data_IF_378695387613
#
_entry.id   IF_378695387613
#
_cell.length_a   1.000
_cell.length_b   1.000
_cell.length_c   1.000
_cell.angle_alpha   90.00
_cell.angle_beta   90.00
_cell.angle_gamma   90.00
#
_symmetry.space_group_name_H-M   'P 1'
#
loop_
_entity.id
_entity.type
_entity.pdbx_description
1 polymer ?
#
# COMPACT_ATOMS: atom_id res chain seq x y z
N UNK A 1 -15.90 18.57 -13.80
CA UNK A 1 -15.80 18.50 -15.24
C UNK A 1 -17.84 18.96 -15.21
N UNK A 2 -17.70 19.25 -16.39
CA UNK A 2 -18.96 19.64 -16.99
C UNK A 2 -20.04 20.86 -16.07
N UNK A 3 -20.65 20.60 -15.41
CA UNK A 3 -21.67 21.82 -14.48
C UNK A 3 -20.94 21.51 -13.40
N UNK A 4 -20.12 22.68 -12.96
CA UNK A 4 -19.65 22.37 -11.81
C UNK A 4 -20.05 23.45 -10.40
N UNK A 5 -20.69 22.34 -9.82
CA UNK A 5 -21.33 22.66 -8.51
C UNK A 5 -21.60 23.41 -7.39
N UNK A 6 -22.44 24.45 -7.28
CA UNK A 6 -21.66 25.40 -6.11
C UNK A 6 -22.04 25.09 -5.06
N UNK A 7 -21.16 24.94 -4.20
CA UNK A 7 -21.38 24.74 -3.02
C UNK A 7 -21.18 26.22 -1.84
N UNK A 8 -21.58 27.28 -2.52
CA UNK A 8 -21.64 28.31 -2.42
C UNK A 8 -23.35 28.79 -1.77
N UNK A 9 -24.11 27.96 -2.83
CA UNK A 9 -25.48 28.32 -2.50
C UNK A 9 -26.52 27.55 -1.24
N UNK A 10 -26.89 27.90 -0.15
CA UNK A 10 -27.88 26.77 0.83
C UNK A 10 -28.72 25.70 0.20
N UNK A 11 -29.51 25.88 -0.67
CA UNK A 11 -30.13 24.65 -1.23
C UNK A 11 -29.46 23.08 -2.03
N UNK A 12 -28.16 24.31 -2.29
CA UNK A 12 -27.18 22.63 -2.82
C UNK A 12 -26.26 21.97 -1.36
N UNK A 13 -26.38 22.90 -0.63
CA UNK A 13 -25.73 22.20 0.38
C UNK A 13 -26.28 21.82 1.26
N UNK A 14 -27.19 21.89 1.47
CA UNK A 14 -28.33 21.11 2.51
C UNK A 14 -28.72 20.05 1.44
N UNK A 15 -29.02 19.83 0.39
CA UNK A 15 -29.22 18.65 -0.60
C UNK A 15 -28.17 17.81 -0.22
N UNK A 16 -26.77 18.23 -0.54
CA UNK A 16 -24.95 17.06 -0.94
C UNK A 16 -25.06 16.72 0.81
N UNK A 17 -25.74 17.29 1.65
CA UNK A 17 -25.95 17.12 3.64
C UNK A 17 -26.79 15.89 3.55
N UNK A 18 -28.13 15.82 3.02
CA UNK A 18 -29.28 14.78 2.73
C UNK A 18 -28.72 14.12 2.63
N UNK A 19 -27.85 14.18 1.19
CA UNK A 19 -27.14 12.76 0.43
C UNK A 19 -25.91 11.74 0.81
N UNK A 20 -25.73 12.27 1.97
CA UNK A 20 -24.73 11.35 2.22
C UNK A 20 -25.30 10.20 3.64
N UNK A 21 -25.81 10.69 4.04
CA UNK A 21 -26.34 9.63 5.49
C UNK A 21 -27.43 9.17 4.66
N UNK A 22 -27.84 9.20 3.46
CA UNK A 22 -29.22 9.05 3.03
C UNK A 22 -28.48 7.30 1.93
N UNK A 23 -27.18 7.84 1.39
CA UNK A 23 -26.66 6.66 0.61
C UNK A 23 -25.70 5.92 1.61
N UNK A 24 -25.27 6.30 2.96
CA UNK A 24 -24.90 5.25 3.99
C UNK A 24 -25.99 4.63 4.53
N UNK A 25 -27.24 4.42 4.72
CA UNK A 25 -28.33 4.02 4.80
C UNK A 25 -28.83 3.08 3.81
N UNK A 26 -29.08 3.57 2.93
CA UNK A 26 -29.07 3.31 1.64
C UNK A 26 -28.88 1.59 1.49
N UNK A 27 -27.36 1.94 1.04
CA UNK A 27 -26.22 1.05 0.59
C UNK A 27 -25.33 0.26 1.47
N UNK A 28 -25.59 0.58 2.96
CA UNK A 28 -24.70 0.03 3.96
C UNK A 28 -23.55 0.46 3.67
N UNK A 29 -22.73 1.72 3.34
CA UNK A 29 -21.56 1.94 3.52
C UNK A 29 -20.93 2.36 4.57
N UNK A 30 -19.77 1.98 4.25
CA UNK A 30 -18.74 2.33 5.55
C UNK A 30 -17.60 3.29 5.20
N UNK A 31 -17.37 3.57 4.14
CA UNK A 31 -16.98 4.90 3.56
C UNK A 31 -16.75 5.78 2.74
N UNK A 32 -16.36 6.77 2.68
CA UNK A 32 -16.42 7.70 0.83
C UNK A 32 -14.96 7.61 0.42
N UNK A 33 -14.77 7.70 -0.90
CA UNK A 33 -13.49 8.37 -1.42
C UNK A 33 -14.67 9.31 -2.01
N UNK A 34 -13.83 10.66 -1.75
CA UNK A 34 -14.17 12.25 -2.41
C UNK A 34 -12.93 12.58 -3.28
N UNK A 35 -13.83 12.06 -4.83
CA UNK A 35 -13.33 12.42 -5.85
C UNK A 35 -12.65 13.66 -6.13
N UNK A 36 -11.87 14.26 -7.19
CA UNK A 36 -11.06 15.54 -7.21
C UNK A 36 -11.25 16.70 -6.06
N UNK A 37 -11.05 16.14 -4.57
CA UNK A 37 -11.02 16.69 -3.29
C UNK A 37 -10.56 18.37 -3.55
N UNK A 38 -9.62 18.38 -3.92
CA UNK A 38 -8.62 19.84 -4.23
C UNK A 38 -9.35 20.86 -5.23
N UNK A 39 -10.85 20.41 -6.15
CA UNK A 39 -11.45 21.25 -6.67
C UNK A 39 -12.77 22.05 -6.10
N UNK A 40 -13.23 21.38 -5.09
CA UNK A 40 -14.44 22.36 -4.07
C UNK A 40 -14.23 22.62 -3.37
N UNK A 41 -14.72 23.19 -2.09
CA UNK A 41 -14.77 24.00 -1.02
C UNK A 41 -13.92 22.86 -0.08
N UNK A 42 -13.42 23.10 0.67
CA UNK A 42 -12.84 22.41 1.88
C UNK A 42 -13.41 22.48 3.17
N UNK A 43 -14.08 23.79 3.02
CA UNK A 43 -14.86 24.32 4.14
C UNK A 43 -16.32 23.19 4.33
N UNK A 44 -16.73 23.19 3.47
CA UNK A 44 -18.15 22.37 2.75
C UNK A 44 -17.90 20.78 3.00
N UNK A 45 -16.40 20.60 2.72
CA UNK A 45 -16.04 19.02 2.48
C UNK A 45 -16.05 18.99 4.37
N UNK A 46 -15.20 19.58 4.69
CA UNK A 46 -14.83 19.16 6.50
C UNK A 46 -16.51 19.30 7.24
N UNK A 47 -17.87 20.21 6.69
CA UNK A 47 -18.83 20.20 7.55
C UNK A 47 -19.82 19.17 6.68
N UNK A 48 -19.33 18.71 5.79
CA UNK A 48 -20.25 17.40 5.55
C UNK A 48 -19.59 16.15 5.88
N UNK A 49 -18.18 15.78 5.79
CA UNK A 49 -17.47 15.09 6.59
C UNK A 49 -18.40 14.26 8.01
N UNK A 50 -18.24 15.52 9.17
CA UNK A 50 -18.53 15.85 10.46
C UNK A 50 -20.00 15.31 10.19
N UNK A 51 -20.95 16.43 9.08
CA UNK A 51 -22.77 15.81 9.31
C UNK A 51 -22.94 14.27 9.11
N UNK A 52 -22.20 13.74 8.24
CA UNK A 52 -22.13 12.03 7.60
C UNK A 52 -21.70 11.16 9.14
N UNK A 53 -21.06 11.54 9.54
CA UNK A 53 -20.47 11.03 10.82
C UNK A 53 -21.66 11.15 12.30
N UNK A 54 -21.98 12.34 12.34
CA UNK A 54 -22.89 12.58 13.28
C UNK A 54 -23.93 11.78 13.02
N UNK A 55 -24.40 11.30 11.81
CA UNK A 55 -25.68 10.90 11.14
C UNK A 55 -25.74 9.08 11.21
N UNK A 56 -24.48 9.19 10.65
CA UNK A 56 -24.13 7.52 10.62
C UNK A 56 -23.14 6.85 11.20
N UNK A 57 -21.85 7.32 11.99
CA UNK A 57 -21.16 6.34 13.68
C UNK A 57 -19.67 7.26 12.80
N UNK A 58 -18.89 7.46 14.09
CA UNK A 58 -17.24 7.87 13.24
C UNK A 58 -16.71 7.03 12.95
N UNK A 59 -17.06 5.65 12.74
CA UNK A 59 -16.03 4.42 11.94
C UNK A 59 -16.53 4.70 10.69
N UNK A 60 -16.97 5.91 10.02
CA UNK A 60 -16.86 6.13 8.40
C UNK A 60 -16.12 6.28 8.27
N UNK A 61 -15.08 6.06 7.57
CA UNK A 61 -13.99 5.74 6.78
C UNK A 61 -13.83 6.85 5.88
N UNK A 62 -13.37 7.85 5.53
CA UNK A 62 -12.88 9.07 4.94
C UNK A 62 -11.96 8.85 3.87
N UNK A 63 -11.39 8.80 2.49
CA UNK A 63 -10.16 9.13 1.81
C UNK A 63 -10.35 10.21 0.49
N UNK A 64 -9.95 10.93 0.16
CA UNK A 64 -9.72 11.91 -1.18
C UNK A 64 -8.89 12.28 -1.88
N UNK A 65 -9.34 12.55 -3.40
CA UNK A 65 -8.47 12.70 -4.25
C UNK A 65 -7.62 13.96 -4.53
N UNK A 66 -6.82 14.10 -3.38
CA UNK A 66 -6.11 15.21 -3.26
C UNK A 66 -4.64 15.28 -4.45
N UNK A 67 -4.77 15.07 -5.46
CA UNK A 67 -3.41 14.75 -6.62
C UNK A 67 -2.42 15.51 -6.71
N UNK A 68 -1.53 15.71 -5.94
CA UNK A 68 -0.47 16.81 -5.96
C UNK A 68 0.88 16.17 -5.60
N UNK A 69 1.88 16.48 -5.72
CA UNK A 69 3.53 15.90 -5.52
C UNK A 69 3.76 16.88 -4.17
N UNK A 70 3.04 18.18 -3.69
CA UNK A 70 3.43 18.91 -2.87
C UNK A 70 2.98 18.09 -1.53
N UNK A 71 3.64 17.28 -0.54
CA UNK A 71 3.01 16.62 1.08
C UNK A 71 2.71 17.70 1.58
N UNK A 72 3.84 19.46 1.81
CA UNK A 72 3.21 20.29 2.46
C UNK A 72 1.57 20.99 2.18
N UNK A 73 1.17 21.07 0.79
CA UNK A 73 0.12 21.19 0.62
C UNK A 73 -0.89 19.76 1.19
N UNK A 74 -0.89 18.75 0.66
CA UNK A 74 -1.38 17.65 1.68
C UNK A 74 -1.44 18.39 3.20
N UNK A 75 -0.51 18.16 4.18
CA UNK A 75 -0.51 18.10 4.91
C UNK A 75 -0.86 19.15 5.45
N UNK A 76 -1.31 20.24 5.12
CA UNK A 76 -1.85 21.80 5.80
C UNK A 76 -3.10 21.74 5.63
N UNK A 77 -3.82 20.95 4.51
CA UNK A 77 -5.11 20.44 3.92
C UNK A 77 -5.69 19.50 5.23
N UNK A 78 -4.66 18.57 5.58
CA UNK A 78 -5.45 17.75 6.65
C UNK A 78 -5.46 18.31 7.75
N UNK A 79 -4.39 19.18 8.40
CA UNK A 79 -4.78 20.09 9.52
C UNK A 79 -6.18 20.61 9.68
N UNK A 80 -6.36 21.24 8.25
CA UNK A 80 -7.69 22.03 8.23
C UNK A 80 -9.10 20.83 8.31
N UNK A 81 -8.84 19.72 8.00
CA UNK A 81 -10.00 18.58 7.95
C UNK A 81 -9.41 17.94 9.30
N UNK A 82 -8.94 18.57 10.35
CA UNK A 82 -8.83 18.32 11.68
C UNK A 82 -8.09 16.44 11.70
N UNK A 83 -7.68 15.89 10.37
CA UNK A 83 -6.72 14.82 10.60
C UNK A 83 -8.04 13.89 10.32
N UNK A 84 -9.24 14.10 10.64
CA UNK A 84 -10.11 12.86 10.27
C UNK A 84 -10.76 12.39 9.01
N UNK A 85 -9.29 12.79 7.99
CA UNK A 85 -9.83 12.26 6.94
C UNK A 85 -8.10 11.88 6.26
N UNK A 86 -8.31 11.01 4.94
CA UNK A 86 -6.74 10.65 4.57
C UNK A 86 -6.61 10.97 3.06
N UNK A 87 -5.99 11.05 2.61
CA UNK A 87 -5.65 11.52 1.11
C UNK A 87 -4.87 10.22 0.31
N UNK A 88 -5.05 10.19 -0.69
CA UNK A 88 -4.33 8.95 -1.72
C UNK A 88 -2.86 9.73 -1.37
N UNK A 89 -1.55 8.84 -1.28
CA UNK A 89 -0.28 9.32 -1.43
C UNK A 89 0.40 9.36 -3.00
N UNK A 90 -0.05 10.26 -3.78
CA UNK A 90 0.26 10.18 -5.08
C UNK A 90 1.50 10.42 -5.02
N UNK A 91 2.46 11.35 -4.24
CA UNK A 91 4.04 11.66 -3.94
C UNK A 91 5.13 9.98 -3.88
N UNK A 92 4.46 9.26 -3.10
CA UNK A 92 5.19 8.02 -3.09
C UNK A 92 4.61 7.10 -4.35
N UNK A 93 3.53 7.54 -5.39
CA UNK A 93 3.06 6.40 -6.70
C UNK A 93 4.42 7.17 -7.64
N UNK A 94 4.79 8.37 -7.74
CA UNK A 94 5.33 9.50 -8.38
C UNK A 94 7.27 8.53 -7.85
N UNK A 95 7.48 8.28 -6.67
CA UNK A 95 8.66 7.97 -6.44
C UNK A 95 8.43 6.57 -6.76
N UNK A 96 8.06 5.79 -7.31
CA UNK A 96 7.80 4.03 -7.34
C UNK A 96 7.79 4.47 -9.49
N UNK A 97 7.11 5.38 -9.54
CA UNK A 97 7.30 5.69 -11.15
C UNK A 97 8.71 6.24 -11.50
N UNK A 98 9.43 7.25 -11.14
CA UNK A 98 11.00 7.74 -11.18
C UNK A 98 11.89 6.61 -10.41
N UNK A 99 11.55 5.70 -9.84
CA UNK A 99 13.01 4.34 -9.52
C UNK A 99 12.53 3.59 -10.56
N UNK A 100 11.02 3.22 -10.77
CA UNK A 100 10.80 1.78 -11.85
C UNK A 100 11.37 2.58 -12.76
N UNK A 101 11.68 3.57 -13.62
CA UNK A 101 12.50 4.21 -15.20
C UNK A 101 13.61 4.59 -14.62
N UNK A 102 14.32 4.67 -13.28
CA UNK A 102 15.87 5.14 -13.48
C UNK A 102 16.80 3.48 -13.10
N UNK A 103 17.77 3.58 -14.01
CA UNK A 103 18.16 2.30 -13.52
C UNK A 103 19.54 2.40 -12.43
N UNK A 104 19.93 1.36 -11.42
CA UNK A 104 20.46 1.63 -10.62
C UNK A 104 19.69 2.24 -9.67
N UNK A 105 18.11 2.52 -9.58
CA UNK A 105 17.54 4.04 -8.74
C UNK A 105 17.84 3.65 -7.46
N UNK A 106 18.12 4.45 -5.98
CA UNK A 106 18.36 4.49 -4.83
C UNK A 106 17.00 4.25 -3.73
N UNK A 107 16.75 3.46 -4.03
CA UNK A 107 16.01 2.56 -3.25
C UNK A 107 15.30 3.58 -1.56
N UNK A 108 16.70 3.90 -1.33
CA UNK A 108 16.94 4.12 0.04
C UNK A 108 15.43 5.33 0.04
N UNK A 109 15.37 6.33 -1.01
CA UNK A 109 14.60 7.63 -1.41
C UNK A 109 13.60 6.93 -1.73
N UNK A 110 12.55 5.86 -1.51
CA UNK A 110 11.76 5.52 -2.11
C UNK A 110 10.66 5.99 -1.10
N UNK A 111 10.38 6.56 0.31
CA UNK A 111 9.66 6.96 0.98
C UNK A 111 10.21 8.65 1.19
N UNK A 112 10.98 8.98 0.17
CA UNK A 112 11.52 10.46 0.23
C UNK A 112 10.44 11.78 -0.31
N UNK A 113 9.97 12.80 0.53
CA UNK A 113 9.02 13.01 -0.01
C UNK A 113 7.55 12.77 0.51
N UNK A 114 7.28 11.89 0.67
CA UNK A 114 6.15 11.23 0.79
C UNK A 114 5.02 11.28 1.66
N UNK A 115 3.69 11.13 1.53
CA UNK A 115 2.02 11.84 2.66
C UNK A 115 2.61 10.38 3.43
N UNK A 116 2.86 8.99 3.46
CA UNK A 116 2.83 8.07 4.34
C UNK A 116 4.06 8.30 5.32
N UNK A 117 5.48 9.12 4.81
CA UNK A 117 6.15 9.75 5.73
C UNK A 117 6.13 10.63 6.69
N UNK A 118 5.17 11.66 6.50
CA UNK A 118 4.66 12.81 7.16
C UNK A 118 3.46 12.36 7.92
N UNK A 119 2.56 11.72 6.87
CA UNK A 119 1.47 11.58 7.94
C UNK A 119 0.93 10.25 7.73
N UNK A 120 1.57 9.32 8.51
CA UNK A 120 1.15 8.02 8.56
C UNK A 120 0.10 7.63 8.73
N UNK A 121 -0.92 8.05 9.22
CA UNK A 121 -2.00 7.40 9.61
C UNK A 121 -3.11 8.02 8.65
N UNK A 122 -3.44 9.10 7.95
CA UNK A 122 -3.63 9.82 6.96
C UNK A 122 -3.59 9.18 5.77
N UNK A 123 -2.88 8.41 5.55
CA UNK A 123 -2.24 8.23 3.79
C UNK A 123 -2.78 6.76 3.47
N UNK A 124 -3.50 6.99 2.20
CA UNK A 124 -4.05 5.99 1.42
C UNK A 124 -2.58 5.55 0.58
N UNK A 125 -2.19 4.18 0.84
CA UNK A 125 -0.98 4.16 0.02
C UNK A 125 -1.01 3.11 -1.54
N UNK A 126 -0.84 3.57 -2.55
CA UNK A 126 -1.25 3.31 -3.95
C UNK A 126 -0.09 2.50 -5.04
N UNK A 127 -0.13 1.59 -5.74
CA UNK A 127 0.93 1.59 -6.53
C UNK A 127 0.53 1.85 -8.07
N UNK A 128 -1.00 1.38 -8.15
CA UNK A 128 -1.76 2.04 -9.61
C UNK A 128 -2.90 2.30 -9.43
N UNK A 129 -3.81 3.15 -9.84
CA UNK A 129 -5.10 3.18 -10.05
C UNK A 129 -5.44 3.50 -11.22
N UNK A 130 -6.92 3.63 -11.23
CA UNK A 130 -8.04 4.01 -12.93
C UNK A 130 -7.24 4.97 -13.71
N UNK A 131 -6.83 6.15 -13.08
CA UNK A 131 -6.52 7.64 -13.42
C UNK A 131 -4.93 7.15 -14.05
N UNK A 132 -4.11 6.50 -13.30
CA UNK A 132 -2.66 6.08 -13.91
C UNK A 132 -2.68 5.24 -14.42
N UNK A 133 -3.29 4.32 -15.02
CA UNK A 133 -3.14 3.27 -15.44
C UNK A 133 -2.79 3.80 -16.53
N UNK A 134 -2.19 2.57 -17.92
CA UNK A 134 -2.22 3.18 -19.36
C UNK A 134 -3.32 3.57 -20.18
N UNK A 135 -3.04 5.17 -20.64
CA UNK A 135 -3.58 5.27 -22.27
C UNK A 135 -4.63 6.52 -21.27
N UNK A 136 -4.75 6.48 -19.90
CA UNK A 136 -5.48 7.57 -19.24
C UNK A 136 -4.52 9.19 -18.89
N UNK A 137 -5.57 9.90 -18.61
CA UNK A 137 -5.17 11.45 -18.73
C UNK A 137 -3.28 11.41 -17.54
N UNK A 138 -3.94 10.85 -16.80
CA UNK A 138 -3.21 10.71 -15.30
C UNK A 138 -2.02 9.50 -15.56
N UNK A 139 -1.90 8.95 -16.56
CA UNK A 139 -1.15 8.09 -16.95
C UNK A 139 0.51 8.17 -15.73
N UNK A 140 0.66 7.08 -15.35
CA UNK A 140 1.74 7.39 -13.80
C UNK A 140 2.59 6.13 -14.48
N UNK A 141 3.59 5.53 -15.14
CA UNK A 141 4.04 4.12 -15.57
C UNK A 141 4.81 3.89 -14.46
N UNK A 142 4.72 2.69 -13.82
CA UNK A 142 5.62 1.82 -12.80
C UNK A 142 5.77 0.43 -13.56
N UNK A 143 7.23 0.67 -13.78
CA UNK A 143 7.56 -1.24 -14.79
C UNK A 143 7.12 -2.45 -14.12
N UNK A 144 6.64 -3.07 -14.79
CA UNK A 144 6.30 -4.86 -14.19
C UNK A 144 7.76 -5.50 -13.50
N UNK A 145 8.62 -5.04 -13.53
CA UNK A 145 9.41 -5.57 -12.61
C UNK A 145 9.66 -4.61 -11.28
N UNK A 146 9.08 -3.92 -10.91
CA UNK A 146 9.14 -2.78 -9.89
C UNK A 146 7.93 -3.22 -9.12
N UNK A 147 6.82 -3.55 -9.85
CA UNK A 147 5.71 -4.06 -8.75
C UNK A 147 5.46 -4.99 -7.62
N UNK A 148 6.40 -6.01 -7.62
CA UNK A 148 6.20 -6.67 -6.78
C UNK A 148 7.15 -6.38 -5.46
N UNK A 149 8.09 -4.65 -5.67
CA UNK A 149 9.18 -4.47 -4.81
C UNK A 149 7.69 -3.05 -4.23
N UNK A 150 7.09 -2.64 -4.97
CA UNK A 150 6.11 -1.45 -4.84
C UNK A 150 4.84 -2.10 -3.82
N UNK A 151 4.36 -2.95 -4.30
CA UNK A 151 3.41 -3.67 -3.59
C UNK A 151 3.76 -4.84 -1.92
N UNK A 152 5.07 -4.96 -1.99
CA UNK A 152 6.00 -5.37 -0.88
C UNK A 152 6.17 -4.17 0.24
N UNK A 153 6.09 -3.33 -0.22
CA UNK A 153 6.49 -1.85 0.64
C UNK A 153 5.00 -1.38 0.88
N UNK A 154 3.78 -1.16 0.09
CA UNK A 154 2.84 -0.80 1.18
C UNK A 154 1.99 -1.78 1.97
N UNK A 155 2.42 -3.04 1.91
CA UNK A 155 1.62 -4.06 1.96
C UNK A 155 2.66 -4.38 3.39
N UNK A 156 4.24 -4.68 3.75
CA UNK A 156 4.07 -5.17 4.74
C UNK A 156 4.74 -3.82 6.02
N UNK A 157 5.09 -2.52 5.50
CA UNK A 157 5.35 -1.51 6.23
C UNK A 157 3.94 -1.08 7.33
N UNK A 158 4.65 -0.69 8.28
CA UNK A 158 3.60 -0.43 9.37
C UNK A 158 2.84 0.60 9.46
N UNK A 159 3.73 1.88 8.71
CA UNK A 159 2.99 3.33 8.01
C UNK A 159 2.10 2.64 6.73
N UNK A 160 0.57 3.70 6.79
CA UNK A 160 0.13 3.84 5.84
C UNK A 160 -1.31 2.77 5.57
N UNK A 161 -2.16 3.30 4.97
CA UNK A 161 -3.57 2.70 4.57
C UNK A 161 -3.24 1.74 2.94
N UNK A 162 -2.48 0.09 2.64
CA UNK A 162 -2.47 0.64 1.04
C UNK A 162 -4.00 -0.22 0.88
N UNK A 163 -3.86 0.41 -0.42
CA UNK A 163 -5.09 0.21 -1.13
C UNK A 163 -4.21 -0.31 -2.53
N UNK A 164 -5.40 -1.99 -2.80
CA UNK A 164 -4.74 -2.52 -3.98
C UNK A 164 -5.33 -1.86 -5.21
N UNK A 165 -4.96 -2.12 -6.47
CA UNK A 165 -5.38 -1.96 -7.54
C UNK A 165 -5.90 -3.08 -8.57
N UNK A 166 -7.08 -3.47 -8.74
CA UNK A 166 -7.64 -4.65 -9.13
C UNK A 166 -7.54 -4.72 -10.48
N UNK A 167 -6.52 -3.47 -11.60
CA UNK A 167 -6.03 -3.86 -12.67
C UNK A 167 -4.78 -4.43 -12.61
N UNK A 168 -4.34 -4.66 -11.62
CA UNK A 168 -2.52 -5.34 -11.08
C UNK A 168 -3.20 -6.72 -10.22
N UNK A 169 -4.16 -6.96 -9.45
CA UNK A 169 -4.78 -8.00 -9.24
C UNK A 169 -5.15 -9.11 -10.14
N UNK A 170 -5.95 -8.55 -11.17
CA UNK A 170 -6.88 -9.76 -12.03
C UNK A 170 -6.18 -9.43 -13.59
N UNK A 171 -4.91 -8.26 -13.84
CA UNK A 171 -4.66 -7.99 -15.52
C UNK A 171 -5.77 -6.60 -15.74
N UNK A 172 -5.26 -6.27 -16.62
CA UNK A 172 -5.98 -5.10 -17.00
C UNK A 172 -6.94 -5.76 -18.81
N UNK A 173 -7.74 -5.52 -19.24
CA UNK A 173 -8.29 -5.78 -20.06
C UNK A 173 -8.48 -4.42 -21.82
N UNK A 174 -8.76 -4.50 -22.92
CA UNK A 174 -8.73 -3.50 -23.62
C UNK A 174 -7.78 -3.56 -24.53
N UNK A 175 -7.52 -1.87 -24.89
CA UNK A 175 -6.62 -1.35 -26.03
C UNK A 175 -4.79 -2.27 -25.82
N UNK A 176 -4.21 -2.13 -24.18
CA UNK A 176 -3.39 -2.56 -24.09
C UNK A 176 -3.44 -3.41 -22.86
N UNK A 177 -3.68 -4.39 -23.20
CA UNK A 177 -3.80 -5.68 -22.59
C UNK A 177 -2.53 -6.02 -21.24
N UNK A 178 -2.96 -5.76 -19.73
CA UNK A 178 -1.71 -6.32 -19.18
C UNK A 178 -2.27 -7.31 -17.83
N UNK A 179 -1.23 -8.55 -18.17
CA UNK A 179 -1.66 -9.79 -17.06
C UNK A 179 -1.27 -9.31 -15.81
N UNK A 180 -2.00 -10.15 -14.70
CA UNK A 180 -1.62 -10.02 -13.36
C UNK A 180 -0.14 -9.33 -13.16
N UNK A 181 -0.12 -8.42 -12.34
CA UNK A 181 1.28 -7.98 -11.87
C UNK A 181 2.01 -8.95 -10.98
N UNK A 182 3.12 -8.37 -10.66
CA UNK A 182 3.96 -9.47 -9.68
C UNK A 182 3.86 -10.46 -9.93
N UNK A 183 3.55 -11.41 -11.03
CA UNK A 183 3.89 -12.48 -11.25
C UNK A 183 2.89 -13.48 -10.85
N UNK A 184 1.71 -12.58 -10.27
CA UNK A 184 0.28 -13.02 -9.55
C UNK A 184 0.52 -13.56 -7.94
N UNK A 185 1.37 -13.02 -7.24
CA UNK A 185 1.92 -12.80 -5.85
C UNK A 185 1.17 -11.55 -4.94
N UNK A 186 0.66 -10.77 -5.95
CA UNK A 186 0.21 -9.84 -4.82
C UNK A 186 -0.75 -10.21 -3.86
N UNK A 187 -2.04 -11.22 -3.94
CA UNK A 187 -2.60 -12.24 -3.36
C UNK A 187 -1.71 -12.85 -2.30
N UNK A 188 -0.66 -13.25 -2.36
CA UNK A 188 0.36 -14.22 -1.75
C UNK A 188 1.06 -12.81 -0.53
N UNK A 189 1.60 -11.60 -1.44
CA UNK A 189 1.82 -10.60 -0.32
C UNK A 189 0.42 -9.87 0.86
N UNK A 190 -0.71 -10.04 0.16
CA UNK A 190 -1.58 -9.63 1.42
C UNK A 190 -1.72 -10.07 2.14
N UNK A 191 -1.81 -11.85 1.81
CA UNK A 191 -1.50 -13.22 2.61
C UNK A 191 -0.84 -12.53 4.36
N UNK A 192 0.75 -12.63 3.67
CA UNK A 192 1.99 -12.30 4.38
C UNK A 192 1.45 -10.81 5.14
N UNK A 193 0.66 -10.12 4.78
CA UNK A 193 0.33 -8.83 5.56
C UNK A 193 -0.50 -9.39 6.90
N UNK A 194 -1.60 -10.36 6.32
CA UNK A 194 -3.00 -10.49 7.18
C UNK A 194 -2.10 -11.59 8.22
N UNK A 195 -1.01 -11.87 8.10
CA UNK A 195 -0.64 -13.04 8.92
C UNK A 195 0.93 -12.82 10.09
N UNK A 196 1.41 -12.09 9.17
CA UNK A 196 2.97 -11.57 9.74
C UNK A 196 3.87 -10.07 9.71
N UNK A 197 2.83 -9.52 9.18
CA UNK A 197 3.77 -7.86 9.08
C UNK A 197 2.72 -7.34 10.41
N UNK A 198 3.34 -7.88 11.30
CA UNK A 198 2.73 -7.14 12.88
C UNK A 198 4.10 -6.89 13.89
N UNK A 199 3.97 -5.92 14.66
CA UNK A 199 5.02 -5.24 15.71
C UNK A 199 5.38 -4.43 15.14
N UNK A 200 6.42 -4.24 16.22
CA UNK A 200 8.03 -2.87 15.27
C UNK A 200 8.69 -3.39 14.51
N UNK A 201 9.15 -1.90 13.65
CA UNK A 201 10.00 -2.18 12.58
C UNK A 201 11.11 -2.15 12.61
N UNK A 202 12.12 -2.70 12.05
CA UNK A 202 13.80 -2.08 12.08
C UNK A 202 13.60 -2.05 10.94
N UNK A 203 14.72 -1.04 9.97
CA UNK A 203 14.62 -1.08 8.65
C UNK A 203 16.06 -0.77 8.87
N UNK A 204 16.58 -1.84 7.71
CA UNK A 204 18.07 -2.15 6.75
C UNK A 204 18.58 -1.28 5.67
N UNK A 205 18.49 0.02 5.79
CA UNK A 205 19.05 1.17 4.17
C UNK A 205 20.22 1.33 3.96
N UNK A 206 21.26 0.26 4.22
CA UNK A 206 22.37 0.52 4.06
C UNK A 206 23.45 0.61 2.43
N UNK A 207 22.39 0.19 1.43
CA UNK A 207 22.50 -0.36 0.05
C UNK A 207 22.01 0.50 -0.76
N UNK A 208 22.40 0.96 -1.68
CA UNK A 208 21.27 1.96 -2.46
C UNK A 208 20.46 0.83 -2.92
N UNK A 209 20.68 -0.12 -3.69
CA UNK A 209 19.87 -0.85 -4.70
C UNK A 209 19.77 -2.44 -4.21
N UNK A 210 19.70 -2.06 -2.33
CA UNK A 210 19.37 -3.71 -1.66
C UNK A 210 18.96 -3.20 -0.45
N UNK A 211 17.80 -2.78 0.13
CA UNK A 211 17.05 -2.68 1.01
C UNK A 211 16.06 -3.65 2.20
N UNK A 212 16.34 -3.71 3.07
CA UNK A 212 15.13 -4.62 3.61
C UNK A 212 15.04 -4.01 4.97
N UNK A 213 13.48 -4.72 5.80
CA UNK A 213 12.74 -4.49 6.59
C UNK A 213 12.41 -5.84 7.98
N UNK A 214 12.08 -5.47 8.82
CA UNK A 214 11.63 -6.75 10.37
C UNK A 214 10.30 -6.26 10.29
N UNK A 215 9.82 -6.95 10.80
CA UNK A 215 8.11 -7.11 11.43
C UNK A 215 8.67 -7.48 12.59
N UNK A 216 8.70 -7.50 14.37
CA UNK A 216 8.92 -8.20 15.04
C UNK A 216 7.82 -8.67 15.50
N UNK A 217 6.61 -8.99 15.03
CA UNK A 217 5.45 -9.56 15.42
C UNK A 217 4.87 -9.10 16.17
N UNK A 218 4.15 -9.41 17.57
CA UNK A 218 2.87 -9.30 18.71
C UNK A 218 2.96 -10.39 19.07
N UNK A 219 2.18 -10.06 20.80
CA UNK A 219 1.87 -11.44 21.33
C UNK A 219 0.89 -12.14 20.59
N UNK A 220 -0.04 -11.29 20.15
CA UNK A 220 -1.26 -12.45 19.07
C UNK A 220 -0.80 -12.57 17.79
N UNK A 221 0.82 -12.22 17.17
CA UNK A 221 1.04 -12.63 16.00
C UNK A 221 2.37 -12.92 15.88
N UNK A 222 2.93 -13.46 16.50
CA UNK A 222 4.59 -13.99 17.06
C UNK A 222 5.07 -14.22 16.34
N UNK A 223 5.11 -14.41 14.83
CA UNK A 223 5.87 -14.86 13.88
C UNK A 223 6.78 -13.65 13.25
N UNK A 224 6.11 -12.42 13.07
CA UNK A 224 6.92 -11.29 12.20
C UNK A 224 6.99 -12.16 11.01
N UNK A 225 7.96 -10.90 10.01
CA UNK A 225 8.56 -11.04 8.62
C UNK A 225 9.43 -10.58 8.85
N UNK A 226 10.57 -10.96 8.00
CA UNK A 226 12.04 -10.13 7.03
C UNK A 226 11.97 -10.31 5.77
N UNK A 227 11.78 -9.16 5.46
CA UNK A 227 11.66 -8.52 3.87
C UNK A 227 12.73 -8.14 3.46
N UNK A 228 13.50 -8.92 2.38
CA UNK A 228 14.83 -8.13 1.20
C UNK A 228 14.23 -8.15 0.27
N UNK A 229 14.85 -6.73 -0.30
CA UNK A 229 14.28 -6.46 -1.74
C UNK A 229 15.63 -5.60 -2.61
N UNK A 230 15.72 -5.95 -3.89
CA UNK A 230 17.17 -5.23 -4.76
C UNK A 230 16.06 -5.23 -5.67
N UNK A 231 16.34 -3.96 -6.40
CA UNK A 231 16.87 -3.72 -7.79
C UNK A 231 17.79 -3.57 -8.74
N UNK A 232 18.92 -4.50 -8.66
CA UNK A 232 19.90 -4.62 -9.10
C UNK A 232 20.12 -6.11 -8.66
N UNK A 233 21.08 -6.91 -9.14
CA UNK A 233 21.24 -8.03 -8.76
C UNK A 233 21.21 -8.52 -7.55
N UNK A 234 21.07 -10.11 -6.99
CA UNK A 234 21.12 -10.21 -5.76
C UNK A 234 21.15 -9.55 -5.16
N UNK A 235 20.56 -9.96 -3.87
CA UNK A 235 20.72 -8.92 -2.50
C UNK A 235 20.85 -10.21 -1.67
N UNK A 236 21.34 -9.87 -0.02
CA UNK A 236 21.37 -10.00 1.00
C UNK A 236 21.44 -9.13 1.96
N UNK A 237 21.17 -9.45 2.93
CA UNK A 237 20.90 -8.38 4.01
C UNK A 237 21.02 -9.16 5.57
N UNK A 238 22.32 -9.14 6.48
CA UNK A 238 21.87 -9.35 7.80
C UNK A 238 20.90 -8.71 8.50
N UNK A 239 19.67 -9.31 8.58
CA UNK A 239 18.51 -8.43 9.70
C UNK A 239 18.57 -9.27 11.00
N UNK A 240 18.08 -8.59 12.03
CA UNK A 240 17.71 -9.00 13.25
C UNK A 240 16.18 -9.37 13.20
N UNK A 241 15.70 -10.75 13.31
CA UNK A 241 14.11 -10.76 13.79
C UNK A 241 14.25 -10.56 15.43
N UNK A 242 15.21 -11.10 16.18
CA UNK A 242 15.12 -11.39 17.42
C UNK A 242 15.41 -12.58 18.04
N UNK A 243 15.92 -12.69 19.24
CA UNK A 243 16.78 -13.72 19.83
C UNK A 243 15.18 -15.08 19.98
N UNK A 244 13.68 -14.42 20.19
CA UNK A 244 12.63 -15.66 20.76
C UNK A 244 12.75 -16.59 19.40
N UNK A 245 13.36 -15.93 18.37
CA UNK A 245 13.37 -16.32 17.25
C UNK A 245 14.85 -17.58 16.62
N UNK A 246 15.38 -17.72 17.71
CA UNK A 246 17.18 -18.74 17.62
C UNK A 246 16.82 -20.08 17.29
N UNK A 247 17.43 -20.47 16.60
CA UNK A 247 17.43 -21.76 16.26
C UNK A 247 16.22 -22.25 15.11
N UNK A 248 15.31 -21.30 15.26
CA UNK A 248 13.74 -21.54 13.68
C UNK A 248 14.79 -21.35 12.30
N UNK A 249 14.17 -21.92 11.41
CA UNK A 249 14.35 -22.10 9.61
C UNK A 249 13.12 -21.31 9.37
N UNK A 250 13.81 -20.55 8.35
CA UNK A 250 12.79 -19.13 7.96
C UNK A 250 13.05 -19.62 6.59
N UNK A 251 11.67 -19.45 5.61
CA UNK A 251 11.85 -19.53 4.18
C UNK A 251 11.05 -18.60 3.35
N UNK A 252 11.29 -18.74 2.07
CA UNK A 252 10.72 -17.24 1.41
C UNK A 252 9.40 -17.83 1.03
N UNK A 253 8.40 -17.01 1.26
CA UNK A 253 6.84 -17.00 1.54
C UNK A 253 5.81 -17.30 0.23
N UNK A 254 7.03 -16.34 -0.87
CA UNK A 254 6.79 -16.40 -2.29
C UNK A 254 7.19 -17.05 -3.25
N UNK A 255 8.16 -17.82 -2.71
CA UNK A 255 8.91 -19.09 -3.33
C UNK A 255 9.86 -18.69 -4.81
N UNK A 256 10.22 -17.43 -4.09
CA UNK A 256 11.28 -17.21 -5.20
C UNK A 256 12.85 -17.30 -5.14
N UNK A 257 12.68 -17.51 -3.83
CA UNK A 257 14.38 -17.62 -3.13
C UNK A 257 14.06 -19.07 -2.79
N UNK A 258 14.80 -20.55 -2.88
CA UNK A 258 14.53 -21.70 -2.29
C UNK A 258 15.49 -21.58 -1.04
N UNK A 259 16.30 -20.87 -1.00
CA UNK A 259 17.20 -21.19 0.44
C UNK A 259 16.76 -20.93 1.53
N UNK A 260 17.22 -21.66 2.71
CA UNK A 260 16.55 -21.75 3.93
C UNK A 260 17.74 -21.15 4.90
N UNK A 261 17.18 -20.16 6.05
CA UNK A 261 17.81 -19.09 6.71
C UNK A 261 17.73 -19.51 8.00
N UNK A 262 18.72 -20.03 8.76
CA UNK A 262 18.59 -20.56 10.28
C UNK A 262 18.90 -19.13 11.00
N UNK A 263 18.21 -19.21 12.00
CA UNK A 263 18.46 -17.76 12.71
C UNK A 263 19.51 -18.30 13.87
N UNK A 264 20.22 -17.41 13.84
CA UNK A 264 21.45 -17.65 15.42
C UNK A 264 21.28 -16.99 16.20
N UNK A 265 21.68 -17.82 17.75
CA UNK A 265 21.85 -17.65 18.76
C UNK A 265 21.34 -15.69 19.42
N UNK A 266 21.75 -14.85 18.70
CA UNK A 266 21.32 -13.73 18.84
C UNK A 266 20.34 -13.26 18.20
N UNK A 267 19.49 -14.28 17.56
CA UNK A 267 18.22 -13.60 16.66
C UNK A 267 18.41 -12.43 15.18
N UNK A 268 19.61 -13.73 14.52
CA UNK A 268 20.11 -12.53 13.37
C UNK A 268 19.72 -13.53 12.28
N UNK A 269 19.49 -13.50 11.12
CA UNK A 269 19.65 -14.37 9.96
C UNK A 269 19.75 -13.58 8.57
N UNK A 270 20.94 -13.75 8.05
CA UNK A 270 21.15 -13.69 6.62
C UNK A 270 19.87 -13.83 5.42
N UNK A 271 19.25 -12.91 5.25
CA UNK A 271 18.17 -13.22 4.40
C UNK A 271 18.43 -12.69 2.84
N UNK A 272 17.94 -13.43 2.17
CA UNK A 272 18.52 -13.16 0.55
C UNK A 272 16.77 -12.93 -0.31
N UNK A 273 17.25 -12.29 -1.61
CA UNK A 273 16.37 -11.91 -2.42
C UNK A 273 17.35 -12.42 -3.93
N UNK A 274 16.46 -12.52 -4.93
CA UNK A 274 16.74 -12.71 -6.28
C UNK A 274 17.20 -11.22 -7.34
N UNK A 275 17.85 -11.21 -8.26
CA UNK A 275 18.11 -9.78 -8.28
C UNK A 275 17.13 -9.30 -8.89
N UNK A 276 16.65 -7.81 -9.21
CA UNK A 276 15.06 -7.30 -9.92
C UNK A 276 13.81 -8.36 -9.00
N UNK A 277 14.09 -8.21 -7.67
CA UNK A 277 13.35 -9.14 -6.73
C UNK A 277 12.97 -8.72 -5.05
N UNK A 278 12.12 -9.40 -4.68
CA UNK A 278 11.72 -9.22 -3.42
C UNK A 278 11.58 -10.58 -2.54
N UNK A 279 12.06 -11.02 -1.27
CA UNK A 279 11.61 -11.97 -0.70
C UNK A 279 11.14 -11.86 0.65
N UNK A 280 10.18 -12.64 1.32
CA UNK A 280 9.17 -12.29 2.33
C UNK A 280 9.49 -13.60 2.93
N UNK A 281 10.78 -13.51 4.24
CA UNK A 281 10.85 -14.50 5.00
C UNK A 281 9.97 -14.41 6.17
N UNK A 282 9.41 -15.35 6.46
CA UNK A 282 9.24 -16.24 7.67
C UNK A 282 9.37 -17.04 8.44
N UNK A 283 9.37 -18.11 9.50
CA UNK A 283 9.61 -19.14 10.58
C UNK A 283 8.43 -20.04 9.51
N UNK A 284 9.10 -21.80 9.62
CA UNK A 284 8.38 -22.95 8.24
C UNK A 284 7.28 -23.19 9.16
N UNK A 285 7.42 -22.99 10.23
CA UNK A 285 6.23 -23.34 11.58
C UNK A 285 5.23 -22.43 11.78
N UNK A 286 5.32 -21.41 11.07
CA UNK A 286 4.38 -20.12 11.27
C UNK A 286 3.02 -20.64 11.20
N UNK A 287 1.93 -20.47 11.74
CA UNK A 287 0.29 -20.19 11.64
C UNK A 287 0.27 -19.99 10.40
N UNK A 288 -0.41 -20.63 9.69
CA UNK A 288 -1.36 -20.52 8.62
C UNK A 288 -0.08 -20.61 7.21
N UNK A 289 0.75 -20.43 7.46
CA UNK A 289 1.96 -20.44 6.33
C UNK A 289 1.72 -22.03 5.22
N UNK A 290 1.30 -23.04 5.57
CA UNK A 290 0.29 -23.84 4.54
C UNK A 290 -0.37 -23.52 3.90
N UNK A 291 -0.96 -22.21 4.14
CA UNK A 291 -1.91 -21.53 2.90
C UNK A 291 -1.11 -20.44 1.76
N UNK A 292 0.48 -21.19 1.95
CA UNK A 292 1.07 -20.27 0.42
C UNK A 292 1.50 -21.50 -0.23
N UNK A 293 1.78 -21.27 -1.50
CA UNK A 293 0.89 -19.84 -2.21
C UNK A 293 -0.18 -19.90 -2.57
N UNK A 294 -0.71 -18.49 -1.98
CA UNK A 294 -2.69 -19.09 -1.69
C UNK A 294 -3.36 -19.16 -3.26
N UNK A 295 -4.24 -19.93 -2.90
CA UNK A 295 -4.89 -20.53 -3.88
C UNK A 295 -6.00 -19.21 -4.71
N UNK A 296 -5.50 -18.64 -4.96
CA UNK A 296 -6.04 -17.07 -5.61
C UNK A 296 -6.60 -16.98 -7.02
N UNK A 297 -8.14 -17.20 -7.31
CA UNK A 297 -7.95 -17.00 -9.18
C UNK A 297 -8.44 -15.71 -9.33
N UNK A 298 -7.11 -15.30 -9.77
CA UNK A 298 -6.44 -14.29 -10.47
C UNK A 298 -7.33 -13.69 -11.99
N UNK A 299 -7.85 -15.49 -12.92
CA UNK A 299 -8.25 -15.35 -13.89
C UNK A 299 -9.46 -15.23 -13.99
N UNK A 300 -10.48 -13.88 -13.80
CA UNK A 300 -11.83 -14.00 -14.03
C UNK A 300 -12.10 -13.59 -15.27
N UNK A 301 -11.71 -13.60 -16.20
CA UNK A 301 -11.73 -13.37 -17.66
C UNK A 301 -11.70 -14.29 -18.40
N UNK A 302 -11.95 -15.67 -17.97
CA UNK A 302 -12.05 -16.58 -18.92
C UNK A 302 -13.40 -16.83 -18.94
N UNK A 303 -13.67 -17.08 -20.06
CA UNK A 303 -15.09 -17.70 -20.48
C UNK A 303 -15.54 -19.25 -19.69
N UNK A 304 -16.40 -19.16 -18.90
CA UNK A 304 -17.09 -20.45 -18.74
C UNK A 304 -17.05 -21.50 -19.70
#
# INVERSE_FOLDING_TARGET
MFADVDYSHPEVQEDVKNWGPWVVKEAGLKGFRLDAVQHFSQRFTNEWVEHVRKECGDDIFMVGEFWTNDTEAMSRWLDDMHRKFSLFDAPLLYNFSRLSTTENADLRTVFDNTLVKRDPLNAVTVVMNHDTQPHQTMATKVEGFFKPLAYALILLQDAGYPCLFYGDLYGMQGESPEPPAAGNKIADMTLARKLYAYGQQDEYLDKANCIGFVRRGTAEHPAGLACVMSNGGPGEIRMAVGEMHAGQIWTDVLGWEQEEVKIDDEGYGVFKCPGVSVSIWVRQDAEGRDRFPLNFDSDIYKEC
#
